data_IF_199893012827
#
_entry.id   IF_199893012827
#
_cell.length_a   1.000
_cell.length_b   1.000
_cell.length_c   1.000
_cell.angle_alpha   90.00
_cell.angle_beta   90.00
_cell.angle_gamma   90.00
#
_symmetry.space_group_name_H-M   'P 1'
#
loop_
_entity.id
_entity.type
_entity.pdbx_description
1 polymer ?
#
# COMPACT_ATOMS: atom_id res chain seq x y z
N UNK A 1 8.63 11.10 -26.28
CA UNK A 1 8.26 10.91 -25.04
C UNK A 1 7.57 11.77 -25.00
N UNK A 2 5.65 11.62 -24.49
CA UNK A 2 4.73 12.53 -24.76
C UNK A 2 4.98 13.11 -23.31
N UNK A 3 4.61 14.40 -23.43
CA UNK A 3 4.56 15.64 -22.39
C UNK A 3 3.77 14.74 -20.83
N UNK A 4 2.66 13.56 -21.18
CA UNK A 4 1.69 13.26 -20.00
C UNK A 4 2.84 12.37 -19.19
N UNK A 5 3.98 12.15 -19.82
CA UNK A 5 4.92 11.07 -18.78
C UNK A 5 6.03 11.62 -18.56
N UNK A 6 6.21 12.72 -19.49
CA UNK A 6 7.71 13.33 -19.04
C UNK A 6 7.76 14.62 -17.91
N UNK A 7 5.87 15.14 -18.11
CA UNK A 7 5.53 16.60 -17.18
C UNK A 7 5.18 16.28 -16.00
N UNK A 8 5.18 14.73 -15.66
CA UNK A 8 4.70 14.65 -14.10
C UNK A 8 5.35 15.72 -12.67
N UNK A 9 4.48 16.60 -11.95
CA UNK A 9 4.46 17.15 -10.80
C UNK A 9 5.71 16.20 -9.58
N UNK A 10 6.97 16.96 -10.03
CA UNK A 10 7.67 16.67 -9.15
C UNK A 10 7.48 15.86 -7.72
N UNK A 11 6.57 16.31 -7.63
CA UNK A 11 6.25 15.91 -6.49
C UNK A 11 5.19 14.69 -6.34
N UNK A 12 4.93 13.88 -6.77
CA UNK A 12 4.22 12.66 -7.83
C UNK A 12 5.64 11.46 -7.26
N UNK A 13 6.67 12.16 -7.66
CA UNK A 13 7.69 10.44 -7.99
C UNK A 13 9.27 10.86 -6.92
N UNK A 14 8.90 12.12 -6.14
CA UNK A 14 9.55 12.51 -5.31
C UNK A 14 9.30 11.37 -3.85
N UNK A 15 10.76 10.93 -3.03
CA UNK A 15 10.09 9.96 -2.21
C UNK A 15 10.11 10.92 -0.93
N UNK A 16 8.88 10.00 0.17
CA UNK A 16 8.60 10.24 1.12
C UNK A 16 9.10 8.90 2.31
N UNK A 17 9.48 9.76 3.16
CA UNK A 17 10.06 8.59 4.40
C UNK A 17 9.18 8.61 5.54
N UNK A 18 8.52 7.29 5.78
CA UNK A 18 7.04 7.97 6.91
C UNK A 18 7.67 6.61 8.08
N UNK A 19 7.44 6.78 9.49
CA UNK A 19 8.02 5.79 10.62
C UNK A 19 6.48 5.10 10.51
N UNK A 20 6.20 3.49 10.88
CA UNK A 20 5.37 2.81 10.47
C UNK A 20 5.81 1.60 12.20
N UNK A 21 4.91 1.90 12.73
CA UNK A 21 4.99 0.38 13.45
C UNK A 21 4.36 -0.66 12.63
N UNK A 22 5.06 -1.93 13.05
CA UNK A 22 4.62 -3.00 12.82
C UNK A 22 4.91 -3.90 13.15
N UNK A 23 4.08 -4.96 13.80
CA UNK A 23 4.79 -6.07 15.26
C UNK A 23 5.15 -5.61 16.14
N UNK A 24 4.74 -4.02 16.91
CA UNK A 24 5.71 -3.48 18.05
C UNK A 24 6.53 -2.82 17.30
N UNK A 25 7.54 -3.16 16.13
CA UNK A 25 8.86 -2.51 15.94
C UNK A 25 8.56 -1.12 14.95
N UNK A 26 9.35 0.10 15.29
CA UNK A 26 8.84 1.30 14.67
C UNK A 26 10.24 0.87 13.18
N UNK A 27 9.49 0.60 11.87
CA UNK A 27 9.93 0.61 10.25
C UNK A 27 9.77 2.08 10.17
N UNK A 28 10.89 2.32 9.24
CA UNK A 28 11.39 3.15 8.54
C UNK A 28 11.10 2.86 7.02
N UNK A 29 9.79 3.47 6.29
CA UNK A 29 9.59 2.67 4.89
C UNK A 29 9.65 4.22 4.00
N UNK A 30 10.21 4.10 2.90
CA UNK A 30 10.46 5.35 2.03
C UNK A 30 10.05 4.55 0.70
N UNK A 31 9.16 5.39 0.11
CA UNK A 31 8.32 5.35 -1.16
C UNK A 31 8.20 6.95 -1.96
N UNK A 32 7.47 6.92 -2.84
CA UNK A 32 7.02 7.95 -3.94
C UNK A 32 5.94 8.57 -3.51
N UNK A 33 5.95 9.76 -3.25
CA UNK A 33 4.37 10.42 -2.71
C UNK A 33 2.94 9.57 -3.58
N UNK A 34 2.79 9.31 -4.76
CA UNK A 34 2.09 8.80 -5.66
C UNK A 34 1.73 7.70 -5.15
N UNK A 35 2.27 6.49 -4.42
CA UNK A 35 2.23 5.39 -3.89
C UNK A 35 1.59 5.43 -2.38
N UNK A 36 2.45 7.00 -1.65
CA UNK A 36 1.64 7.00 -0.17
C UNK A 36 -0.39 7.62 -0.49
N UNK A 37 -0.27 8.13 -1.53
CA UNK A 37 -1.65 8.42 -1.76
C UNK A 37 -2.59 7.35 -2.07
N UNK A 38 -1.77 6.27 -2.37
CA UNK A 38 -2.69 5.11 -3.19
C UNK A 38 -3.36 4.43 -1.90
N UNK A 39 -2.22 4.19 -1.26
CA UNK A 39 -1.96 3.39 0.26
C UNK A 39 -3.48 4.11 1.10
N UNK A 40 -3.10 5.53 1.09
CA UNK A 40 -4.32 5.92 1.93
C UNK A 40 -5.49 6.12 1.47
N UNK A 41 -5.79 5.96 0.05
CA UNK A 41 -6.95 5.47 -0.51
C UNK A 41 -7.85 4.29 -0.19
N UNK A 42 -6.24 2.93 -0.60
CA UNK A 42 -7.62 2.46 -0.28
C UNK A 42 -7.60 1.53 1.15
N UNK A 43 -6.84 2.71 2.63
CA UNK A 43 -7.15 2.05 3.39
C UNK A 43 -8.81 2.84 3.86
N UNK A 44 -8.93 4.09 3.30
CA UNK A 44 -9.92 4.92 3.40
C UNK A 44 -11.28 4.09 2.77
N UNK A 45 -11.12 3.61 1.72
CA UNK A 45 -12.25 2.76 1.48
C UNK A 45 -12.55 1.54 1.97
N UNK A 46 -11.86 1.14 2.57
CA UNK A 46 -12.06 0.02 3.66
C UNK A 46 -12.12 0.04 5.28
N UNK A 47 -12.59 1.84 5.18
CA UNK A 47 -12.76 2.66 6.74
C UNK A 47 -11.60 1.89 7.63
N UNK A 48 -10.29 2.13 7.00
CA UNK A 48 -9.19 1.60 8.39
C UNK A 48 -7.79 2.73 8.26
N UNK A 49 -7.50 3.08 9.41
CA UNK A 49 -6.16 3.53 9.20
C UNK A 49 -5.03 3.33 8.34
N UNK A 50 -4.47 4.32 7.69
CA UNK A 50 -2.94 3.53 6.88
C UNK A 50 -2.02 2.86 7.84
N UNK A 51 -2.18 3.16 9.19
CA UNK A 51 -0.92 2.29 9.91
C UNK A 51 -1.52 0.90 10.14
N UNK A 52 -2.53 1.01 10.46
CA UNK A 52 -3.39 -0.48 10.28
C UNK A 52 -3.62 -1.17 9.69
N UNK A 53 -3.87 -0.90 8.45
CA UNK A 53 -4.04 -1.51 6.85
C UNK A 53 -2.55 -2.14 6.65
N UNK A 54 -1.13 -1.33 6.84
CA UNK A 54 -0.45 -1.93 6.58
C UNK A 54 0.56 -2.76 7.57
N UNK A 55 -0.03 -2.86 9.03
CA UNK A 55 0.20 -3.90 9.66
C UNK A 55 -0.27 -4.58 9.62
N UNK A 56 -1.26 -5.17 9.04
CA UNK A 56 -2.34 -6.12 9.02
C UNK A 56 -1.29 -6.37 7.06
N UNK A 57 -1.64 -5.71 6.25
CA UNK A 57 -0.63 -6.43 5.20
C UNK A 57 0.51 -6.86 5.39
N UNK A 58 1.04 -6.61 6.25
CA UNK A 58 2.91 -7.14 7.04
C UNK A 58 2.60 -8.40 7.53
N UNK A 59 1.77 -8.53 8.58
CA UNK A 59 1.60 -9.20 9.77
C UNK A 59 0.46 -10.75 8.10
N UNK A 60 0.02 -10.84 7.01
CA UNK A 60 -0.85 -11.26 6.58
C UNK A 60 0.53 -12.12 5.65
N UNK A 61 1.66 -11.46 5.24
CA UNK A 61 2.38 -11.69 4.26
C UNK A 61 3.33 -12.58 5.31
N UNK A 62 3.76 -12.18 5.93
CA UNK A 62 4.52 -13.09 7.27
C UNK A 62 3.95 -14.65 7.01
N UNK A 63 2.92 -14.32 7.73
CA UNK A 63 2.12 -15.64 7.86
C UNK A 63 2.06 -16.41 6.48
N UNK A 64 1.88 -15.76 5.46
CA UNK A 64 1.60 -16.36 4.16
C UNK A 64 2.93 -16.89 3.53
N UNK A 65 4.31 -16.20 3.84
CA UNK A 65 5.77 -16.35 3.35
C UNK A 65 6.75 -17.13 4.22
N UNK A 66 6.60 -16.50 5.56
CA UNK A 66 7.39 -16.85 6.70
C UNK A 66 8.10 -15.45 6.85
N UNK A 67 8.21 -14.97 6.03
CA UNK A 67 9.23 -13.42 5.88
C UNK A 67 8.76 -12.48 5.04
N UNK A 68 8.88 -11.35 5.60
CA UNK A 68 8.29 -10.15 4.37
C UNK A 68 10.08 -8.96 4.30
N UNK A 69 10.42 -9.85 3.19
CA UNK A 69 12.39 -8.99 3.11
C UNK A 69 12.06 -8.03 2.14
N UNK A 70 11.22 -8.01 1.77
CA UNK A 70 10.68 -6.64 0.86
C UNK A 70 9.33 -5.93 0.52
N UNK A 71 8.88 -5.39 1.85
CA UNK A 71 7.81 -4.72 2.42
C UNK A 71 7.66 -4.01 1.38
N UNK A 72 8.85 -3.02 1.11
CA UNK A 72 8.30 -1.72 0.48
C UNK A 72 7.96 -2.07 -1.42
N UNK A 73 9.20 -2.79 -1.80
CA UNK A 73 8.02 -3.90 -2.86
C UNK A 73 6.97 -4.19 -2.90
N UNK A 74 5.97 -4.96 -1.95
CA UNK A 74 4.87 -5.84 -1.65
C UNK A 74 4.17 -4.53 -2.01
N UNK A 75 3.91 -3.21 -1.30
CA UNK A 75 3.42 -2.02 -1.22
C UNK A 75 3.26 -1.36 -2.39
N UNK A 76 4.20 -1.42 -3.05
CA UNK A 76 4.15 -0.94 -4.40
C UNK A 76 3.24 -1.68 -5.59
N UNK A 77 3.30 -3.16 -5.55
CA UNK A 77 2.64 -3.77 -5.76
C UNK A 77 1.49 -3.98 -5.65
N UNK A 78 0.58 -3.73 -4.27
CA UNK A 78 -0.10 -3.28 -4.07
C UNK A 78 -1.09 -2.52 -4.44
N UNK A 79 -0.39 -1.07 -4.67
CA UNK A 79 -0.90 -0.05 -5.12
C UNK A 79 -1.47 -0.33 -6.58
N UNK A 80 -0.37 -1.36 -8.11
CA UNK A 80 -0.55 -1.63 -9.40
C UNK A 80 -1.76 -2.65 -9.37
N UNK A 81 -1.82 -3.69 -8.22
CA UNK A 81 -3.52 -4.17 -8.18
C UNK A 81 -4.92 -3.53 -7.98
N UNK A 82 -4.48 -2.88 -7.14
CA UNK A 82 -5.62 -1.65 -7.11
C UNK A 82 -5.90 -1.07 -7.81
N UNK A 83 -5.05 -0.14 -8.64
CA UNK A 83 -5.25 0.98 -9.79
C UNK A 83 -5.78 0.06 -11.16
N UNK A 84 -5.19 -1.25 -11.13
CA UNK A 84 -5.91 -1.79 -12.65
C UNK A 84 -7.55 -1.94 -12.46
N UNK A 85 -7.97 -2.44 -11.04
CA UNK A 85 -9.31 -2.79 -11.08
C UNK A 85 -9.94 -2.42 -9.68
N UNK A 86 -9.85 -1.25 -9.20
CA UNK A 86 -10.41 -0.43 -7.84
C UNK A 86 -11.60 -1.04 -6.89
N UNK A 87 -12.47 -0.78 -7.62
CA UNK A 87 -13.66 -1.63 -7.16
C UNK A 87 -13.64 -3.65 -7.19
N UNK A 88 -13.33 -4.21 -8.38
CA UNK A 88 -13.71 -5.62 -8.17
C UNK A 88 -12.02 -5.93 -6.49
N UNK A 89 -11.35 -5.21 -6.63
CA UNK A 89 -10.34 -5.30 -5.58
C UNK A 89 -10.75 -5.07 -4.22
N UNK A 90 -11.53 -4.08 -4.13
CA UNK A 90 -12.38 -3.56 -3.03
C UNK A 90 -13.22 -4.79 -2.24
N UNK A 91 -14.47 -5.24 -2.96
CA UNK A 91 -15.31 -6.10 -3.22
C UNK A 91 -14.73 -7.39 -3.08
N UNK A 92 -13.52 -7.81 -3.76
CA UNK A 92 -12.91 -9.51 -3.28
C UNK A 92 -12.67 -9.45 -1.85
N UNK A 93 -11.80 -7.75 -1.55
CA UNK A 93 -11.43 -8.06 0.00
C UNK A 93 -12.67 -8.18 1.27
N UNK A 94 -13.80 -7.45 0.79
CA UNK A 94 -14.77 -7.21 1.51
C UNK A 94 -15.47 -8.65 1.79
N UNK A 95 -15.67 -9.66 0.85
CA UNK A 95 -15.88 -10.82 0.40
C UNK A 95 -15.41 -11.53 1.46
N UNK A 96 -13.61 -11.44 1.42
CA UNK A 96 -13.11 -12.36 2.49
C UNK A 96 -13.18 -12.08 3.83
N UNK A 97 -13.11 -10.78 4.32
CA UNK A 97 -13.94 -10.36 5.95
C UNK A 97 -14.99 -10.73 6.28
N UNK A 98 -16.32 -10.90 5.12
CA UNK A 98 -16.65 -11.24 5.68
C UNK A 98 -16.97 -12.61 6.05
N UNK A 99 -16.12 -13.18 5.43
CA UNK A 99 -15.91 -15.12 5.88
C UNK A 99 -15.03 -15.53 6.64
N UNK A 100 -14.66 -14.43 7.54
CA UNK A 100 -13.23 -14.45 8.45
C UNK A 100 -14.17 -14.36 10.50
#
# INVERSE_FOLDING_TARGET
MCELFSKQPLENYQYKTRSIRLDGHVTSIKLEASFWQVLEEIAAKQQMRLSHFLSNLYNEALDHAGDVANFTSLLRCTCLIYLRQPNDVIDIVKQQLELQ
#
